data_IF_345320164404
#
_entry.id   IF_345320164404
#
_cell.length_a   1.000
_cell.length_b   1.000
_cell.length_c   1.000
_cell.angle_alpha   90.00
_cell.angle_beta   90.00
_cell.angle_gamma   90.00
#
_symmetry.space_group_name_H-M   'P 1'
#
loop_
_entity.id
_entity.type
_entity.pdbx_description
1 polymer ?
#
# COMPACT_ATOMS: atom_id res chain seq x y z
N UNK A 1 -13.61 -35.00 14.20
CA UNK A 1 -13.75 -33.32 14.30
C UNK A 1 -12.85 -32.10 14.07
N UNK A 2 -12.25 -31.83 12.88
CA UNK A 2 -11.23 -30.95 12.32
C UNK A 2 -11.30 -29.76 12.71
N UNK A 3 -10.25 -29.06 14.29
CA UNK A 3 -10.34 -28.08 14.16
C UNK A 3 -9.58 -26.82 12.90
N UNK A 4 -10.62 -26.61 12.16
CA UNK A 4 -10.03 -25.40 11.50
C UNK A 4 -9.18 -24.24 12.13
N UNK A 5 -8.01 -24.25 12.23
CA UNK A 5 -7.12 -23.00 12.59
C UNK A 5 -7.31 -22.10 11.29
N UNK A 6 -8.36 -21.38 11.85
CA UNK A 6 -8.56 -20.20 11.45
C UNK A 6 -7.62 -19.39 11.40
N UNK A 7 -6.29 -19.05 10.49
CA UNK A 7 -5.30 -18.03 10.10
C UNK A 7 -6.02 -16.67 9.50
N UNK A 8 -5.92 -15.55 11.28
CA UNK A 8 -6.23 -14.47 10.55
C UNK A 8 -5.19 -13.76 10.35
N UNK A 9 -5.51 -12.53 9.81
CA UNK A 9 -4.10 -11.38 9.60
C UNK A 9 -3.85 -10.98 11.23
N UNK A 10 -2.43 -10.48 11.37
CA UNK A 10 -2.49 -9.90 12.39
C UNK A 10 -2.98 -8.61 12.17
N UNK A 11 -3.51 -7.39 13.37
CA UNK A 11 -3.90 -6.31 13.30
C UNK A 11 -3.21 -5.06 12.50
N UNK A 12 -2.13 -5.34 12.27
CA UNK A 12 -1.46 -4.15 11.03
C UNK A 12 -1.73 -4.39 9.71
N UNK A 13 -1.89 -6.13 9.13
CA UNK A 13 -1.90 -6.28 7.86
C UNK A 13 -3.10 -5.96 7.67
N UNK A 14 -4.02 -6.65 8.73
CA UNK A 14 -5.31 -6.30 8.57
C UNK A 14 -6.20 -4.68 8.21
N UNK A 15 -5.13 -3.79 8.60
CA UNK A 15 -5.38 -2.24 8.72
C UNK A 15 -4.73 -2.19 6.93
N UNK A 16 -3.80 -2.69 6.71
CA UNK A 16 -3.29 -2.30 5.11
C UNK A 16 -4.41 -2.79 4.11
N UNK A 17 -4.85 -4.64 4.59
CA UNK A 17 -5.74 -4.71 3.82
C UNK A 17 -7.09 -3.84 3.30
N UNK A 18 -7.34 -3.52 4.78
CA UNK A 18 -8.58 -2.51 5.03
C UNK A 18 -8.71 -1.28 4.02
N UNK A 19 -7.25 -0.91 3.94
CA UNK A 19 -7.24 0.34 3.32
C UNK A 19 -7.13 0.32 1.50
N UNK A 20 -5.97 -1.45 1.41
CA UNK A 20 -6.12 -1.51 -0.16
C UNK A 20 -7.73 -1.68 -0.50
N UNK A 21 -8.56 -2.41 0.06
CA UNK A 21 -10.10 -2.50 -0.03
C UNK A 21 -10.87 -1.45 -0.68
N UNK A 22 -10.52 0.01 -0.15
CA UNK A 22 -11.02 1.11 -0.18
C UNK A 22 -10.46 2.26 -0.94
N UNK A 23 -8.88 1.86 -1.50
CA UNK A 23 -8.12 2.33 -1.91
C UNK A 23 -7.68 3.59 -1.37
N UNK A 24 -7.69 3.73 -0.06
CA UNK A 24 -6.85 4.66 0.94
C UNK A 24 -5.39 4.25 1.63
N UNK A 25 -4.92 3.79 0.95
CA UNK A 25 -3.25 3.42 1.89
C UNK A 25 -2.71 4.90 1.75
N UNK A 26 -1.83 4.69 2.49
CA UNK A 26 -1.43 5.74 2.84
C UNK A 26 -0.10 6.12 1.79
N UNK A 27 -0.01 7.02 0.92
CA UNK A 27 0.94 7.11 -0.09
C UNK A 27 1.66 8.42 0.15
N UNK A 28 3.07 8.57 -0.64
CA UNK A 28 3.21 10.08 -0.82
C UNK A 28 2.72 11.18 -1.25
N UNK A 29 1.66 11.18 -1.99
CA UNK A 29 0.07 12.16 -2.25
C UNK A 29 0.33 12.44 -0.87
N UNK A 30 -0.80 11.57 -0.43
CA UNK A 30 -1.78 11.99 0.53
C UNK A 30 -0.23 12.36 2.18
N UNK A 31 1.15 12.05 1.99
CA UNK A 31 1.85 12.61 3.11
C UNK A 31 1.91 14.12 2.66
N UNK A 32 2.46 14.01 1.76
CA UNK A 32 2.40 15.49 0.97
C UNK A 32 1.52 16.97 1.32
N UNK A 33 0.46 16.19 1.34
CA UNK A 33 -1.04 17.09 1.98
C UNK A 33 -0.95 16.89 3.23
N UNK A 34 -0.47 16.14 3.96
CA UNK A 34 -0.90 16.07 5.58
C UNK A 34 0.35 16.30 6.71
N UNK A 35 1.35 16.01 5.43
CA UNK A 35 3.00 16.49 6.21
C UNK A 35 3.80 17.01 5.36
N UNK A 36 3.71 17.86 4.61
CA UNK A 36 4.27 18.85 3.88
C UNK A 36 5.81 18.80 3.84
N UNK A 37 6.04 18.87 5.83
CA UNK A 37 7.04 19.42 5.88
C UNK A 37 8.16 18.03 6.04
N UNK A 38 7.33 16.79 5.86
CA UNK A 38 7.76 15.52 5.81
C UNK A 38 7.99 14.54 4.43
N UNK A 39 7.06 14.98 3.25
CA UNK A 39 7.18 15.11 2.48
C UNK A 39 7.17 15.27 1.41
N UNK A 40 8.01 16.52 1.26
CA UNK A 40 7.73 17.96 -0.02
C UNK A 40 7.45 17.79 -1.10
N UNK A 41 7.46 16.54 -1.52
CA UNK A 41 7.15 15.58 -2.76
C UNK A 41 6.37 14.60 -3.31
N UNK A 42 5.39 14.41 -3.93
CA UNK A 42 4.57 13.51 -4.20
C UNK A 42 5.14 12.41 -5.27
N UNK A 43 6.25 13.12 -5.88
CA UNK A 43 6.70 11.94 -7.14
C UNK A 43 7.00 11.09 -6.99
N UNK A 44 6.98 9.62 -7.15
CA UNK A 44 7.54 7.90 -7.06
C UNK A 44 8.98 8.60 -7.08
N UNK A 45 9.79 7.75 -6.17
CA UNK A 45 11.13 7.53 -6.16
C UNK A 45 11.78 6.65 -7.16
N UNK A 46 10.51 5.64 -7.47
CA UNK A 46 11.59 4.61 -8.65
C UNK A 46 11.36 5.41 -10.22
N UNK A 47 10.42 5.66 -10.58
CA UNK A 47 10.72 6.81 -12.04
C UNK A 47 11.10 8.20 -11.77
N UNK A 48 10.85 8.88 -10.82
CA UNK A 48 10.98 10.26 -10.38
C UNK A 48 10.26 11.05 -11.73
N UNK A 49 9.07 10.48 -12.22
CA UNK A 49 8.39 11.26 -13.49
C UNK A 49 7.03 11.31 -12.33
N UNK A 50 6.33 10.19 -12.40
CA UNK A 50 4.93 10.31 -12.28
C UNK A 50 4.94 10.59 -10.64
N UNK A 51 3.35 10.70 -10.03
CA UNK A 51 3.12 10.90 -9.13
C UNK A 51 3.22 9.14 -8.76
N UNK A 52 3.47 8.91 -6.97
CA UNK A 52 3.40 7.94 -6.21
C UNK A 52 1.95 7.72 -5.55
N UNK A 53 1.27 7.45 -6.74
CA UNK A 53 -0.81 7.29 -6.48
C UNK A 53 -0.32 5.24 -6.17
N UNK A 54 -1.30 5.19 -5.21
CA UNK A 54 -1.76 4.29 -4.94
C UNK A 54 -1.48 3.12 -6.34
N UNK A 55 -2.30 3.04 -7.29
CA UNK A 55 -1.77 2.15 -8.29
C UNK A 55 -1.14 2.55 -9.17
N UNK A 56 -0.31 3.34 -9.06
CA UNK A 56 1.01 3.38 -10.12
C UNK A 56 2.01 2.45 -8.94
N UNK A 57 2.17 2.62 -7.76
CA UNK A 57 3.18 2.02 -6.93
C UNK A 57 2.56 0.12 -7.33
N UNK A 58 2.00 0.09 -7.32
CA UNK A 58 1.06 -1.49 -7.17
C UNK A 58 1.30 -2.12 -8.80
N UNK A 59 1.09 -1.25 -9.42
CA UNK A 59 1.61 -1.83 -11.27
C UNK A 59 3.10 -2.01 -11.15
N UNK A 60 4.05 -2.03 -10.44
CA UNK A 60 5.27 -1.64 -10.00
C UNK A 60 5.96 -0.51 -11.71
N UNK A 61 6.65 0.45 -10.73
CA UNK A 61 6.83 1.40 -11.56
C UNK A 61 7.66 1.12 -13.17
N UNK A 62 7.13 0.21 -13.87
CA UNK A 62 7.77 -0.05 -15.07
C UNK A 62 6.88 -0.52 -16.34
N UNK A 63 5.42 -1.29 -15.63
CA UNK A 63 4.60 -1.51 -16.21
C UNK A 63 3.80 -0.96 -17.37
N UNK A 64 3.44 0.34 -16.47
CA UNK A 64 2.51 1.29 -17.35
C UNK A 64 3.36 2.61 -16.96
N UNK A 65 3.31 3.43 -18.34
CA UNK A 65 3.89 4.88 -17.69
C UNK A 65 2.70 5.92 -17.77
N UNK A 66 1.46 5.27 -18.60
CA UNK A 66 0.14 5.97 -17.92
C UNK A 66 0.02 5.83 -16.64
N UNK A 67 -0.46 7.02 -15.80
CA UNK A 67 -1.23 7.22 -14.42
C UNK A 67 -2.41 6.49 -14.66
N UNK A 68 -2.24 5.34 -14.19
CA UNK A 68 -4.20 4.25 -13.88
C UNK A 68 -4.17 4.21 -12.06
N UNK A 69 -5.27 4.57 -12.22
CA UNK A 69 -6.05 4.64 -10.91
C UNK A 69 -6.63 3.54 -10.56
N UNK A 70 -6.96 2.66 -12.16
CA UNK A 70 -6.58 0.83 -11.54
C UNK A 70 -6.14 0.33 -10.89
N UNK A 71 -6.14 -0.68 -9.87
CA UNK A 71 -5.67 -1.82 -9.05
C UNK A 71 -4.92 -2.59 -10.01
N UNK A 72 -3.92 -3.46 -9.88
CA UNK A 72 -3.66 -4.40 -10.73
C UNK A 72 -4.46 -5.58 -10.43
N UNK A 73 -4.82 -6.52 -11.55
CA UNK A 73 -6.27 -7.23 -11.64
C UNK A 73 -5.40 -8.75 -10.27
N UNK A 74 -4.44 -8.93 -10.38
CA UNK A 74 -4.05 -9.87 -9.54
C UNK A 74 -4.59 -9.55 -7.77
N UNK A 75 -4.36 -8.33 -7.59
CA UNK A 75 -4.17 -7.76 -6.33
C UNK A 75 -6.36 -7.31 -5.88
N UNK A 76 -6.74 -6.90 -7.09
CA UNK A 76 -7.85 -6.51 -7.02
C UNK A 76 -9.09 -7.92 -6.76
N UNK A 77 -8.42 -9.36 -7.29
CA UNK A 77 -8.92 -10.45 -6.94
C UNK A 77 -8.39 -10.97 -5.66
N UNK A 78 -6.91 -10.79 -5.32
CA UNK A 78 -6.81 -11.14 -3.62
C UNK A 78 -7.41 -10.21 -2.80
N UNK A 79 -7.95 -8.99 -2.91
CA UNK A 79 -8.39 -8.37 -1.95
C UNK A 79 -9.85 -8.94 -2.23
N UNK A 80 -10.49 -9.23 -3.14
CA UNK A 80 -11.82 -9.28 -2.87
C UNK A 80 -12.37 -10.94 -2.13
N UNK A 81 -10.83 -11.74 -2.52
CA UNK A 81 -11.45 -13.37 -1.96
C UNK A 81 -11.11 -13.21 0.26
N UNK A 82 -11.62 -13.96 0.48
CA UNK A 82 -11.96 -14.48 1.61
C UNK A 82 -11.06 -15.27 2.55
N UNK A 83 -9.62 -15.73 1.69
CA UNK A 83 -8.84 -16.72 1.61
C UNK A 83 -7.50 -15.93 2.26
N UNK A 84 -6.98 -16.26 3.63
CA UNK A 84 -5.96 -15.62 4.17
C UNK A 84 -4.64 -15.79 3.47
N UNK A 85 -4.25 -16.44 2.47
CA UNK A 85 -2.99 -16.90 2.00
C UNK A 85 -3.12 -15.90 0.79
N UNK A 86 -4.02 -15.43 -0.23
CA UNK A 86 -4.34 -14.60 -0.72
C UNK A 86 -4.55 -12.87 -0.31
N UNK A 87 -4.93 -12.55 0.60
CA UNK A 87 -5.12 -11.81 1.38
C UNK A 87 -3.58 -10.98 2.01
N UNK A 88 -2.98 -12.10 2.74
CA UNK A 88 -1.52 -11.86 2.96
C UNK A 88 -0.54 -11.74 1.90
N UNK A 89 -0.40 -12.09 0.93
CA UNK A 89 -0.12 -11.63 -0.47
C UNK A 89 -0.21 -10.97 -0.81
N UNK A 90 -1.37 -10.05 -1.13
CA UNK A 90 -1.58 -8.55 -1.56
C UNK A 90 -1.06 -7.79 -0.16
N UNK A 91 -1.25 -8.01 0.67
CA UNK A 91 -0.89 -6.59 1.89
C UNK A 91 0.93 -6.94 2.00
N UNK A 92 1.51 -8.25 1.44
CA UNK A 92 2.68 -7.93 1.69
C UNK A 92 3.27 -7.26 0.39
N UNK A 93 3.02 -7.36 -1.16
CA UNK A 93 3.58 -6.82 -2.52
C UNK A 93 2.85 -5.33 -1.98
N UNK A 94 1.69 -4.68 -0.86
CA UNK A 94 1.55 -3.23 -1.08
C UNK A 94 2.74 -2.93 0.17
N UNK A 95 2.72 -3.59 1.25
CA UNK A 95 3.86 -3.03 1.49
C UNK A 95 5.34 -3.28 1.21
N UNK A 96 5.77 -4.32 0.59
CA UNK A 96 6.84 -3.58 -0.52
C UNK A 96 6.73 -2.29 -1.54
N UNK A 97 5.86 -2.43 -2.12
CA UNK A 97 5.57 -0.83 -2.63
C UNK A 97 5.59 0.29 -2.09
N UNK A 98 4.71 0.27 -0.99
CA UNK A 98 5.25 1.18 -0.23
C UNK A 98 6.27 1.29 0.23
N UNK A 99 7.78 0.74 1.01
CA UNK A 99 9.05 0.63 1.71
C UNK A 99 9.89 1.09 0.14
N UNK A 100 9.30 0.85 -1.03
CA UNK A 100 10.13 1.50 -1.90
C UNK A 100 10.01 2.85 -2.48
N UNK A 101 8.88 3.44 -1.09
CA UNK A 101 9.06 4.95 -1.86
C UNK A 101 8.87 5.67 -0.13
N UNK A 102 9.67 4.75 0.76
CA UNK A 102 10.35 5.38 1.78
C UNK A 102 11.70 5.86 1.53
N UNK A 103 11.50 7.30 1.95
CA UNK A 103 13.19 8.23 0.76
C UNK A 103 13.78 7.84 2.50
N UNK A 104 15.23 7.57 2.49
CA UNK A 104 16.00 7.14 3.34
C UNK A 104 16.29 8.34 4.85
N UNK A 105 15.83 9.54 4.32
CA UNK A 105 15.27 10.74 5.15
C UNK A 105 14.17 10.52 6.36
N UNK A 106 13.05 9.44 5.75
CA UNK A 106 11.81 9.90 7.00
C UNK A 106 12.41 8.40 7.48
N UNK A 107 11.93 8.48 8.75
CA UNK A 107 11.96 7.20 9.26
C UNK A 107 10.63 6.27 8.81
N UNK A 108 10.98 5.35 9.19
CA UNK A 108 10.10 3.65 8.62
C UNK A 108 8.33 4.15 8.45
N UNK A 109 7.93 4.10 7.27
CA UNK A 109 6.22 4.59 7.63
C UNK A 109 5.57 3.80 8.24
N UNK A 110 6.27 2.87 8.90
CA UNK A 110 5.68 2.04 10.18
C UNK A 110 4.97 2.31 11.07
N UNK A 111 6.42 3.04 11.46
CA UNK A 111 6.51 3.55 12.83
C UNK A 111 5.64 5.40 12.91
N UNK A 112 5.58 6.26 11.73
CA UNK A 112 5.07 7.52 11.10
C UNK A 112 3.67 7.39 10.61
N UNK A 113 2.92 5.79 10.80
CA UNK A 113 1.44 6.23 10.24
C UNK A 113 1.12 6.17 11.59
N UNK A 114 0.58 7.60 11.86
CA UNK A 114 -0.56 7.46 13.03
C UNK A 114 -1.61 6.18 12.93
N UNK A 115 -1.98 5.22 13.27
CA UNK A 115 -2.94 4.64 13.71
C UNK A 115 -4.22 5.69 13.79
N UNK A 116 -4.41 6.23 12.37
CA UNK A 116 -5.45 6.89 12.77
C UNK A 116 -6.97 6.01 12.82
N UNK A 117 -7.10 6.26 14.00
CA UNK A 117 -8.40 5.59 14.82
C UNK A 117 -9.45 6.36 13.98
N UNK A 118 -10.07 5.88 12.90
CA UNK A 118 -11.41 6.02 12.80
C UNK A 118 -12.19 4.77 13.38
#
# INVERSE_FOLDING_TARGET
MVQRNQKTLPRQEAVILRQLKVRATWTPVWAKHVHPELQPSDVCLLCGVNRATMAHMLWTCSVTPEPTDVLPPHLTRAVCKEDFDSQRRAVQFALEALQRQQSRALPPLLEAVPLINF
#
